data_IF_100350571287
#
_entry.id   IF_100350571287
#
_cell.length_a   1.000
_cell.length_b   1.000
_cell.length_c   1.000
_cell.angle_alpha   90.00
_cell.angle_beta   90.00
_cell.angle_gamma   90.00
#
_symmetry.space_group_name_H-M   'P 1'
#
loop_
_entity.id
_entity.type
_entity.pdbx_description
1 polymer ?
#
# COMPACT_ATOMS: atom_id res chain seq x y z
N UNK A 1 13.88 -11.72 -17.64
CA UNK A 1 13.77 -12.54 -16.27
C UNK A 1 13.13 -11.36 -15.00
N UNK A 2 12.47 -11.11 -14.53
CA UNK A 2 12.36 -11.22 -12.73
C UNK A 2 13.31 -11.56 -12.11
N UNK A 3 14.29 -10.28 -11.35
CA UNK A 3 15.02 -10.74 -10.43
C UNK A 3 14.42 -11.83 -9.62
N UNK A 4 16.16 -12.85 -9.19
CA UNK A 4 15.67 -13.84 -8.05
C UNK A 4 15.38 -12.96 -6.59
N UNK A 5 14.68 -13.62 -5.84
CA UNK A 5 14.69 -13.04 -4.32
C UNK A 5 15.73 -13.85 -3.86
N UNK A 6 16.97 -13.06 -2.81
CA UNK A 6 17.75 -13.52 -2.23
C UNK A 6 17.58 -13.58 -0.86
N UNK A 7 18.49 -12.91 0.35
CA UNK A 7 18.42 -13.18 1.64
C UNK A 7 17.91 -12.30 2.13
N UNK A 8 16.50 -13.11 3.03
CA UNK A 8 15.83 -12.26 4.10
C UNK A 8 16.88 -11.20 4.71
N UNK A 9 16.17 -9.94 5.07
CA UNK A 9 17.19 -8.53 5.55
C UNK A 9 15.80 -8.16 7.13
N UNK A 10 15.26 -8.04 6.79
CA UNK A 10 13.39 -7.69 7.58
C UNK A 10 12.74 -8.67 7.35
N UNK A 11 11.80 -8.85 8.32
CA UNK A 11 10.55 -9.10 8.71
C UNK A 11 9.84 -8.21 9.53
N UNK A 12 8.61 -8.28 9.52
CA UNK A 12 7.70 -7.50 9.87
C UNK A 12 6.77 -8.41 10.51
N UNK A 13 5.50 -8.16 11.62
CA UNK A 13 4.32 -8.99 11.86
C UNK A 13 3.12 -7.87 12.13
N UNK A 14 2.05 -7.72 11.60
CA UNK A 14 1.20 -7.08 12.62
C UNK A 14 -0.05 -8.26 12.74
N UNK A 15 -1.15 -7.74 13.80
CA UNK A 15 -1.45 -8.84 14.18
C UNK A 15 -2.91 -7.72 14.53
N UNK A 16 -4.12 -7.77 13.87
CA UNK A 16 -5.22 -7.50 13.66
C UNK A 16 -6.12 -8.01 14.74
N UNK A 17 -7.51 -8.08 14.51
CA UNK A 17 -8.48 -8.32 14.87
C UNK A 17 -8.95 -9.92 14.64
N UNK A 18 -9.33 -9.66 12.70
CA UNK A 18 -9.64 -11.03 12.09
C UNK A 18 -8.45 -11.48 11.39
N UNK A 19 -7.26 -10.74 11.15
CA UNK A 19 -6.70 -11.17 10.08
C UNK A 19 -5.09 -10.91 10.91
N UNK A 20 -3.94 -11.41 10.20
CA UNK A 20 -2.68 -11.48 10.44
C UNK A 20 -1.67 -10.79 9.44
N UNK A 21 -0.89 -10.00 8.84
CA UNK A 21 -0.39 -9.31 8.00
C UNK A 21 0.87 -9.97 8.74
N UNK A 22 2.20 -10.20 7.63
CA UNK A 22 3.24 -10.19 7.32
C UNK A 22 4.29 -9.77 6.33
N UNK A 23 5.04 -8.46 6.53
CA UNK A 23 5.78 -8.40 5.54
C UNK A 23 7.27 -9.16 5.60
N UNK A 24 7.83 -9.32 4.54
CA UNK A 24 9.09 -9.89 4.24
C UNK A 24 10.05 -8.98 3.39
N UNK A 25 11.10 -8.46 4.15
CA UNK A 25 11.90 -7.55 2.95
C UNK A 25 13.35 -8.76 2.58
N UNK A 26 13.73 -9.00 1.18
CA UNK A 26 14.64 -9.35 1.00
C UNK A 26 15.48 -8.78 -0.46
N UNK A 27 16.86 -9.25 -0.07
CA UNK A 27 17.71 -8.68 -1.17
C UNK A 27 17.26 -9.06 -2.63
N UNK A 28 17.63 -8.21 -3.51
CA UNK A 28 17.30 -9.04 -5.11
C UNK A 28 18.46 -9.65 -5.65
N UNK A 29 18.64 -10.67 -6.08
CA UNK A 29 19.87 -11.68 -6.23
C UNK A 29 19.91 -11.69 -7.20
N UNK A 30 21.27 -11.39 -8.09
CA UNK A 30 22.04 -11.62 -9.20
C UNK A 30 22.20 -10.23 -9.92
N UNK A 31 22.52 -8.76 -9.16
CA UNK A 31 23.20 -7.65 -9.50
C UNK A 31 24.47 -7.31 -8.98
N UNK A 32 25.85 -8.05 -9.62
CA UNK A 32 26.86 -7.74 -9.05
C UNK A 32 27.77 -6.77 -8.78
N UNK A 33 27.58 -5.21 -9.36
CA UNK A 33 27.78 -4.32 -9.70
C UNK A 33 26.94 -3.05 -9.31
N UNK A 34 25.90 -3.43 -8.54
CA UNK A 34 25.14 -2.21 -8.57
C UNK A 34 24.46 -2.53 -6.83
N UNK A 35 24.00 -1.11 -5.95
CA UNK A 35 23.24 -1.79 -4.82
C UNK A 35 22.07 -2.93 -5.50
N UNK A 36 22.00 -3.82 -4.74
CA UNK A 36 20.96 -4.89 -4.85
C UNK A 36 19.58 -4.44 -4.51
N UNK A 37 18.72 -3.90 -5.34
CA UNK A 37 17.41 -3.62 -4.96
C UNK A 37 16.34 -5.12 -3.87
N UNK A 38 15.41 -4.48 -3.70
CA UNK A 38 14.66 -4.88 -2.28
C UNK A 38 13.38 -5.31 -2.77
N UNK A 39 13.08 -7.23 -2.65
CA UNK A 39 11.72 -7.22 -2.81
C UNK A 39 10.71 -7.32 -1.54
N UNK A 40 9.69 -6.58 -1.21
CA UNK A 40 8.86 -6.56 -0.13
C UNK A 40 7.66 -7.50 -0.43
N UNK A 41 7.59 -8.69 0.60
CA UNK A 41 6.08 -9.12 -0.05
C UNK A 41 5.28 -9.07 1.40
N UNK A 42 4.54 -8.81 0.59
CA UNK A 42 3.18 -8.83 2.04
C UNK A 42 1.87 -9.79 1.96
N UNK A 43 1.69 -10.55 2.82
CA UNK A 43 1.16 -11.73 2.79
C UNK A 43 -0.49 -11.33 4.43
N UNK A 44 -1.35 -12.31 4.27
CA UNK A 44 -2.00 -12.26 5.29
C UNK A 44 -2.68 -13.91 5.55
N UNK A 45 -3.09 -13.78 6.48
CA UNK A 45 -3.86 -15.27 6.97
C UNK A 45 -4.99 -14.35 7.83
N UNK A 46 -5.94 -14.83 7.67
CA UNK A 46 -7.36 -14.98 8.44
C UNK A 46 -7.09 -15.56 10.20
N UNK A 47 -7.33 -15.26 11.21
CA UNK A 47 -7.03 -16.09 12.50
C UNK A 47 -7.60 -17.05 12.76
N UNK A 48 -8.20 -17.64 11.80
CA UNK A 48 -8.97 -18.89 11.73
C UNK A 48 -8.39 -20.02 10.50
N UNK A 49 -7.09 -19.42 10.23
CA UNK A 49 -6.33 -20.31 9.42
C UNK A 49 -4.76 -20.05 9.32
N UNK A 50 -4.16 -21.02 8.85
CA UNK A 50 -2.80 -21.08 8.91
C UNK A 50 -1.59 -21.15 7.51
N UNK A 51 -3.03 -20.64 6.75
CA UNK A 51 -2.14 -20.58 5.24
C UNK A 51 -2.19 -19.20 5.23
N UNK A 52 -0.80 -18.58 4.63
CA UNK A 52 -1.17 -17.09 4.56
C UNK A 52 -1.02 -17.15 2.79
N UNK A 53 -1.73 -15.84 2.22
CA UNK A 53 -1.74 -15.47 1.25
C UNK A 53 -1.26 -14.22 0.57
N UNK A 54 -0.86 -14.52 -0.53
CA UNK A 54 -0.22 -13.11 -1.07
C UNK A 54 -1.02 -11.88 -1.13
N UNK A 55 -0.54 -10.74 -1.18
CA UNK A 55 -1.62 -10.02 -1.25
C UNK A 55 -0.88 -8.71 -2.59
N UNK A 56 0.35 -8.14 -2.39
CA UNK A 56 1.39 -7.88 -3.67
C UNK A 56 2.63 -8.21 -2.57
N UNK A 57 3.72 -7.88 -3.83
CA UNK A 57 5.10 -7.95 -3.83
C UNK A 57 5.65 -6.27 -4.65
N UNK A 58 5.84 -5.83 -3.86
CA UNK A 58 6.69 -4.58 -4.73
C UNK A 58 8.39 -5.01 -4.64
N UNK A 59 8.94 -3.94 -5.42
CA UNK A 59 10.19 -4.07 -5.77
C UNK A 59 10.81 -3.05 -6.05
N UNK A 60 11.87 -2.35 -5.05
CA UNK A 60 12.65 -1.34 -4.86
C UNK A 60 14.34 -1.18 -5.40
N UNK A 61 14.10 -0.07 -5.69
CA UNK A 61 15.82 -0.49 -6.48
C UNK A 61 16.90 -0.13 -5.28
N UNK A 62 16.66 0.41 -4.21
CA UNK A 62 17.67 0.48 -3.10
C UNK A 62 16.72 -0.18 -1.90
N UNK A 63 17.29 -1.00 -1.03
CA UNK A 63 16.25 -1.56 0.26
C UNK A 63 16.17 -0.26 1.19
N UNK A 64 14.94 -0.07 1.65
CA UNK A 64 14.51 0.81 3.12
C UNK A 64 14.45 -0.41 4.30
N UNK A 65 14.00 0.16 4.64
CA UNK A 65 13.29 -0.27 5.77
C UNK A 65 11.54 -0.59 6.08
N UNK A 66 10.83 -1.69 6.41
CA UNK A 66 9.54 -1.81 6.64
C UNK A 66 8.78 -0.66 7.56
N UNK A 67 7.51 -0.23 6.44
CA UNK A 67 7.16 1.13 7.10
C UNK A 67 6.55 0.66 8.13
N UNK A 68 6.45 0.45 9.38
CA UNK A 68 5.34 -0.11 10.57
C UNK A 68 3.78 0.07 10.94
N UNK A 69 3.97 1.57 10.55
CA UNK A 69 2.90 2.29 10.96
C UNK A 69 2.20 2.41 9.61
N UNK A 70 2.73 2.03 8.55
CA UNK A 70 1.86 1.94 7.21
C UNK A 70 0.93 0.82 7.33
N UNK A 71 0.91 -0.07 7.94
CA UNK A 71 -0.86 -1.08 8.43
C UNK A 71 -1.48 -0.67 9.19
N UNK A 72 -2.73 -0.38 8.85
CA UNK A 72 -3.51 0.59 10.04
C UNK A 72 -4.86 -0.77 10.00
N UNK A 73 -5.48 -0.88 11.00
CA UNK A 73 -6.58 -1.37 11.04
C UNK A 73 -8.17 -0.08 11.74
N UNK A 74 -9.12 -0.02 10.90
CA UNK A 74 -9.91 0.75 11.17
C UNK A 74 -10.83 0.79 12.03
N UNK A 75 -11.30 -0.98 11.72
CA UNK A 75 -12.08 -1.46 12.77
C UNK A 75 -12.03 -2.87 11.98
N UNK A 76 -12.32 -4.15 13.19
CA UNK A 76 -12.53 -5.19 12.94
C UNK A 76 -12.49 -6.52 11.65
N UNK A 77 -12.57 -5.69 10.53
CA UNK A 77 -12.49 -6.57 8.87
C UNK A 77 -12.23 -5.33 8.56
N UNK A 78 -11.39 -3.91 8.39
CA UNK A 78 -11.02 -2.88 7.64
C UNK A 78 -9.71 -2.84 8.09
N UNK A 79 -8.86 -3.51 6.85
CA UNK A 79 -7.51 -2.75 7.40
C UNK A 79 -6.90 -2.38 6.08
N UNK A 80 -6.00 -1.42 6.19
CA UNK A 80 -4.91 -1.20 4.88
C UNK A 80 -3.90 -0.71 5.22
N UNK A 81 -2.71 -0.56 4.10
CA UNK A 81 -1.70 -0.73 4.21
C UNK A 81 -1.28 0.34 3.05
N UNK A 82 0.19 0.63 3.18
CA UNK A 82 0.90 1.45 2.22
C UNK A 82 2.30 1.39 1.80
N UNK A 83 2.62 1.43 0.98
CA UNK A 83 4.12 1.60 0.80
C UNK A 83 4.51 2.23 -0.73
N UNK A 84 5.39 3.23 -0.78
CA UNK A 84 6.02 3.72 -1.71
C UNK A 84 4.28 4.66 -2.87
N UNK A 85 4.47 3.93 -3.74
CA UNK A 85 2.73 4.06 -4.89
C UNK A 85 1.41 3.13 -4.56
N UNK A 86 2.10 2.21 -3.46
CA UNK A 86 0.83 1.15 -3.55
C UNK A 86 0.00 1.29 -2.07
N UNK A 87 -1.35 1.02 -2.30
CA UNK A 87 -1.85 1.40 -1.56
C UNK A 87 -3.12 -0.29 -1.32
N UNK A 88 -2.72 -0.59 -0.31
CA UNK A 88 -3.82 -1.80 -0.37
C UNK A 88 -4.95 -1.68 0.78
N UNK A 89 -6.50 -2.11 0.12
CA UNK A 89 -7.27 -2.24 1.47
C UNK A 89 -8.16 -3.59 1.47
N UNK A 90 -8.50 -4.67 2.64
CA UNK A 90 -9.69 -5.19 3.06
C UNK A 90 -10.31 -4.80 3.56
N UNK A 91 -11.77 -5.00 3.40
CA UNK A 91 -12.96 -4.42 4.14
C UNK A 91 -13.56 -6.12 4.55
N UNK A 92 -13.69 -7.21 4.25
CA UNK A 92 -14.26 -8.20 4.60
C UNK A 92 -13.08 -9.40 5.40
N UNK A 93 -12.07 -8.62 6.47
CA UNK A 93 -11.46 -9.44 7.40
C UNK A 93 -10.26 -10.35 6.29
N UNK A 94 -9.91 -10.13 4.97
CA UNK A 94 -8.68 -10.33 4.23
C UNK A 94 -8.83 -11.03 3.65
N UNK A 95 -10.49 -11.26 3.09
CA UNK A 95 -10.65 -12.27 1.86
C UNK A 95 -10.39 -12.37 1.34
N UNK A 96 -10.71 -10.68 0.56
CA UNK A 96 -10.73 -9.75 -0.87
C UNK A 96 -9.70 -8.78 -0.28
N UNK A 97 -9.22 -8.13 -1.21
CA UNK A 97 -7.93 -7.20 -1.44
C UNK A 97 -8.42 -6.15 -2.52
N UNK A 98 -8.21 -4.88 -2.32
CA UNK A 98 -8.36 -3.64 -3.26
C UNK A 98 -7.32 -2.92 -3.37
N UNK A 99 -6.28 -3.37 -4.72
CA UNK A 99 -5.16 -2.87 -4.51
C UNK A 99 -5.25 -1.38 -5.73
N UNK A 100 -4.84 -0.30 -5.13
CA UNK A 100 -4.65 0.79 -5.47
C UNK A 100 -2.97 1.36 -5.99
N UNK A 101 -2.79 0.64 -7.50
CA UNK A 101 -1.14 1.29 -7.97
C UNK A 101 -0.88 2.57 -8.61
N UNK A 102 -0.58 3.77 -7.56
CA UNK A 102 0.15 4.73 -8.66
C UNK A 102 1.06 4.64 -9.25
N UNK A 103 1.31 5.55 -10.23
CA UNK A 103 1.91 5.52 -11.22
C UNK A 103 4.25 5.42 -10.68
N UNK A 104 4.28 4.41 -10.56
CA UNK A 104 5.76 3.74 -9.95
C UNK A 104 6.82 4.83 -11.08
N UNK A 105 6.39 5.20 -12.38
CA UNK A 105 7.20 6.05 -13.09
C UNK A 105 7.38 7.48 -12.19
N UNK A 106 5.91 7.92 -12.15
CA UNK A 106 6.21 9.81 -11.07
C UNK A 106 7.01 9.06 -10.08
N UNK A 107 6.74 8.31 -9.13
CA UNK A 107 7.41 8.08 -7.85
C UNK A 107 8.89 8.26 -8.46
N UNK A 108 9.61 7.73 -8.95
CA UNK A 108 11.21 7.95 -9.84
C UNK A 108 11.42 9.50 -10.03
N UNK A 109 10.36 9.98 -10.45
CA UNK A 109 10.59 11.53 -11.00
C UNK A 109 10.93 12.34 -10.08
N UNK A 110 10.33 11.94 -8.49
CA UNK A 110 10.97 12.59 -7.72
C UNK A 110 12.01 12.82 -6.47
N UNK A 111 12.84 11.90 -6.79
CA UNK A 111 14.04 11.32 -6.40
C UNK A 111 13.37 10.51 -5.13
N UNK A 112 12.35 10.45 -4.51
CA UNK A 112 12.05 9.70 -3.58
C UNK A 112 11.03 8.52 -3.98
N UNK A 113 11.04 7.74 -4.49
CA UNK A 113 10.23 6.64 -4.70
C UNK A 113 9.98 5.81 -3.89
N UNK A 114 10.22 6.10 -2.58
CA UNK A 114 9.14 5.65 -1.39
C UNK A 114 8.16 6.70 -0.91
N UNK A 115 8.00 7.82 -0.91
CA UNK A 115 7.31 9.07 -0.63
C UNK A 115 6.39 9.35 -2.16
N UNK A 116 5.84 8.35 -2.72
CA UNK A 116 4.60 9.33 -2.93
C UNK A 116 3.51 8.58 -2.72
N UNK A 117 3.17 8.47 -1.53
CA UNK A 117 1.88 7.87 -0.53
C UNK A 117 2.48 9.08 0.28
N UNK A 118 2.62 10.35 0.72
CA UNK A 118 2.78 10.86 1.46
C UNK A 118 2.07 10.60 2.93
N UNK A 119 0.89 10.70 2.85
CA UNK A 119 -0.10 10.53 3.87
C UNK A 119 -1.82 9.61 3.67
N UNK A 120 -2.26 9.20 4.47
CA UNK A 120 -3.83 8.45 3.90
C UNK A 120 -4.02 8.44 5.66
N UNK A 121 -5.56 9.15 5.40
CA UNK A 121 -6.47 9.27 6.56
C UNK A 121 -7.90 8.81 6.00
N UNK A 122 -8.15 7.63 6.89
CA UNK A 122 -9.41 7.07 6.60
C UNK A 122 -10.35 6.81 7.86
N UNK A 123 -11.63 7.30 7.39
CA UNK A 123 -12.65 7.35 9.38
C UNK A 123 -13.10 5.61 9.06
N UNK A 124 -14.22 5.91 9.93
CA UNK A 124 -14.47 4.69 10.33
C UNK A 124 -16.12 4.04 9.39
N UNK A 125 -16.19 5.50 8.55
CA UNK A 125 -17.61 5.47 7.79
C UNK A 125 -16.93 4.71 6.25
N UNK A 126 -15.27 5.19 6.46
CA UNK A 126 -14.68 5.15 4.96
C UNK A 126 -14.89 6.37 4.06
N UNK A 127 -14.56 7.23 4.93
CA UNK A 127 -14.31 8.46 3.95
C UNK A 127 -12.86 8.60 4.49
N UNK A 128 -12.13 9.09 3.21
CA UNK A 128 -10.92 9.39 3.71
C UNK A 128 -10.10 10.18 2.50
N UNK A 129 -8.88 10.56 2.92
CA UNK A 129 -7.96 11.51 2.18
C UNK A 129 -6.42 10.82 1.89
N UNK A 130 -6.25 10.58 0.24
CA UNK A 130 -4.90 10.20 0.60
C UNK A 130 -3.91 11.74 -0.47
N UNK A 131 -3.05 11.68 0.44
CA UNK A 131 -1.99 12.61 -0.47
C UNK A 131 -0.99 12.24 -1.09
N UNK A 132 -0.84 12.57 -2.01
CA UNK A 132 0.26 12.00 -3.31
C UNK A 132 0.78 13.21 -3.46
N UNK A 133 2.49 13.30 -4.32
CA UNK A 133 3.49 13.47 -4.41
C UNK A 133 3.59 13.40 -6.39
N UNK A 134 2.83 14.67 -6.78
CA UNK A 134 2.83 14.40 -8.48
C UNK A 134 4.37 14.27 -8.74
N UNK A 135 4.53 14.54 -10.34
CA UNK A 135 6.07 14.29 -11.05
C UNK A 135 6.77 15.53 -10.79
N UNK A 136 5.90 16.99 -10.37
CA UNK A 136 6.67 18.63 -9.78
C UNK A 136 7.22 18.64 -8.64
N UNK A 137 6.39 17.40 -7.97
CA UNK A 137 6.34 16.89 -6.11
C UNK A 137 5.83 17.91 -5.47
N UNK A 138 4.77 18.24 -6.20
CA UNK A 138 3.05 19.13 -6.06
C UNK A 138 2.52 18.18 -4.80
N UNK A 139 2.12 18.55 -4.05
CA UNK A 139 1.22 17.36 -3.19
C UNK A 139 -0.14 17.69 -4.20
N UNK A 140 -0.96 16.52 -4.51
CA UNK A 140 -2.41 16.42 -4.81
C UNK A 140 -3.11 15.13 -3.87
N UNK A 141 -4.37 15.72 -3.73
CA UNK A 141 -5.40 14.89 -2.77
C UNK A 141 -6.49 13.82 -3.36
N UNK A 142 -6.68 12.47 -3.12
CA UNK A 142 -7.74 11.85 -3.89
C UNK A 142 -8.18 11.70 -2.43
N UNK A 143 -9.62 11.32 -2.53
CA UNK A 143 -10.51 10.92 -1.27
C UNK A 143 -11.39 10.04 -2.48
N UNK A 144 -11.49 9.24 -1.09
CA UNK A 144 -12.70 7.80 -1.11
C UNK A 144 -13.54 7.74 -0.18
N UNK A 145 -14.53 7.37 -0.59
CA UNK A 145 -16.40 7.01 0.20
C UNK A 145 -15.94 5.38 0.53
N UNK A 146 -15.07 4.78 0.24
CA UNK A 146 -15.31 3.35 0.17
C UNK A 146 -13.72 2.67 1.12
N UNK A 147 -13.65 3.21 2.19
CA UNK A 147 -12.40 2.75 2.59
C UNK A 147 -11.11 2.67 1.74
N UNK A 148 -10.55 3.44 0.37
CA UNK A 148 -10.23 3.32 -0.37
C UNK A 148 -10.10 2.27 -1.37
N UNK A 149 -10.99 1.61 -1.51
CA UNK A 149 -11.26 0.74 -3.02
C UNK A 149 -11.45 1.55 -4.11
N UNK A 150 -12.00 2.73 -4.03
CA UNK A 150 -12.03 3.72 -5.05
C UNK A 150 -11.09 5.06 -4.87
N UNK A 151 -10.88 5.72 -5.34
CA UNK A 151 -9.50 7.22 -5.38
C UNK A 151 -9.88 8.01 -6.15
N UNK A 152 -10.45 9.47 -6.43
CA UNK A 152 -10.81 10.59 -7.27
C UNK A 152 -10.31 11.70 -6.84
N UNK A 153 -9.74 12.39 -7.24
CA UNK A 153 -9.49 14.00 -7.47
C UNK A 153 -10.53 14.70 -6.94
N UNK A 154 -10.38 15.89 -6.47
CA UNK A 154 -11.62 16.57 -5.42
C UNK A 154 -12.59 17.22 -6.38
N UNK A 155 -11.90 17.63 -7.38
CA UNK A 155 -12.82 18.01 -8.88
C UNK A 155 -13.89 16.88 -9.04
N UNK A 156 -13.65 16.11 -9.29
CA UNK A 156 -14.94 14.84 -9.37
C UNK A 156 -15.35 14.29 -8.44
N UNK A 157 -15.31 14.41 -7.58
CA UNK A 157 -15.82 13.75 -6.38
C UNK A 157 -16.80 14.96 -5.69
N UNK A 158 -16.80 15.77 -5.78
CA UNK A 158 -17.76 17.10 -5.57
C UNK A 158 -18.63 16.84 -6.84
N UNK A 159 -18.47 16.80 -8.04
CA UNK A 159 -20.33 16.09 -9.18
C UNK A 159 -20.19 15.25 -8.32
N UNK A 160 -19.84 14.04 -8.30
CA UNK A 160 -20.37 12.58 -7.64
C UNK A 160 -21.27 12.88 -6.46
N UNK A 161 -20.87 14.03 -5.57
CA UNK A 161 -21.45 14.14 -3.92
C UNK A 161 -22.82 15.38 -4.49
N UNK A 162 -22.59 15.56 -5.29
CA UNK A 162 -23.97 16.53 -5.42
C UNK A 162 -24.98 15.84 -6.70
N UNK A 163 -24.82 14.74 -6.98
CA UNK A 163 -25.58 13.86 -7.99
C UNK A 163 -26.77 12.89 -7.10
N UNK A 164 -25.75 12.67 -5.99
CA UNK A 164 -26.40 12.32 -5.06
C UNK A 164 -27.98 12.02 -4.58
N UNK A 165 -28.09 13.44 -4.28
CA UNK A 165 -29.18 14.19 -3.91
C UNK A 165 -30.57 15.24 -4.42
N UNK A 166 -30.69 14.25 -5.99
CA UNK A 166 -31.48 14.51 -7.10
C UNK A 166 -32.51 13.60 -7.21
#
# INVERSE_FOLDING_TARGET
>A
MKPKKGELFESYFFEGSNLSIRVEARHQQGFLLFVPGAYYDYEAKSKNSDVWKPIFTILFDDPVEIPKDQIKEIKKQVVYMFIGWVYSVTTDGGKTWYTWNGNPEQAQYTGDMYGFIDEIQIDANGLGVMIIRDRQGDLEELHTKDFGKTWEKLQEYNKLSSSTYQ
#
